data_IF_823842682482
#
_entry.id   IF_823842682482
#
_cell.length_a   1.000
_cell.length_b   1.000
_cell.length_c   1.000
_cell.angle_alpha   90.00
_cell.angle_beta   90.00
_cell.angle_gamma   90.00
#
_symmetry.space_group_name_H-M   'P 1'
#
loop_
_entity.id
_entity.type
_entity.pdbx_description
1 polymer ?
#
# COMPACT_ATOMS: atom_id res chain seq x y z
N UNK A 1 -18.72 9.62 20.97
CA UNK A 1 -18.11 8.10 20.27
C UNK A 1 -18.36 8.18 19.09
N UNK A 2 -17.37 7.95 18.25
CA UNK A 2 -16.75 7.78 16.92
C UNK A 2 -17.70 6.77 16.24
N UNK A 3 -18.52 6.68 14.97
CA UNK A 3 -19.13 5.27 14.46
C UNK A 3 -18.20 4.26 14.43
N UNK A 4 -18.53 3.18 14.71
CA UNK A 4 -17.81 2.45 13.63
C UNK A 4 -17.91 2.06 12.27
N UNK A 5 -16.37 1.63 11.68
CA UNK A 5 -16.75 0.93 10.39
C UNK A 5 -17.58 -0.01 10.24
N UNK A 6 -18.36 -0.11 9.09
CA UNK A 6 -19.22 -0.95 8.23
C UNK A 6 -19.38 -1.05 7.20
N UNK A 7 -18.67 -1.87 5.88
CA UNK A 7 -17.91 -3.03 6.93
C UNK A 7 -17.09 -3.10 7.25
N UNK A 8 -16.42 -4.01 8.45
CA UNK A 8 -15.08 -4.00 9.58
C UNK A 8 -13.65 -3.57 8.22
N UNK A 9 -12.50 -3.51 8.85
CA UNK A 9 -11.62 -3.57 8.23
C UNK A 9 -11.10 -5.42 8.45
N UNK A 10 -10.44 -6.03 7.64
CA UNK A 10 -9.32 -7.16 8.07
C UNK A 10 -8.48 -6.75 7.20
N UNK A 11 -6.79 -7.07 8.18
CA UNK A 11 -5.52 -6.34 8.32
C UNK A 11 -4.79 -8.24 8.50
N UNK A 12 -3.83 -7.95 7.49
CA UNK A 12 -3.17 -8.84 7.44
C UNK A 12 -1.72 -8.36 7.40
N UNK A 13 -0.32 -8.53 7.88
CA UNK A 13 0.96 -8.05 8.03
C UNK A 13 1.99 -9.48 8.60
N UNK A 14 1.44 -10.32 8.84
CA UNK A 14 2.72 -11.72 8.93
C UNK A 14 2.06 -12.84 8.21
N UNK A 15 2.56 -13.83 7.81
CA UNK A 15 2.68 -14.74 7.20
C UNK A 15 2.28 -15.89 8.25
N UNK A 16 2.71 -15.63 9.66
CA UNK A 16 2.30 -16.57 10.43
C UNK A 16 1.23 -16.08 11.50
N UNK A 17 0.41 -15.19 10.89
CA UNK A 17 -0.85 -14.78 11.45
C UNK A 17 -1.47 -15.67 11.85
N UNK A 18 -2.14 -15.95 13.47
CA UNK A 18 -3.11 -17.19 13.44
C UNK A 18 -4.55 -16.80 13.42
N UNK A 19 -4.85 -15.78 12.48
CA UNK A 19 -6.28 -15.68 12.00
C UNK A 19 -6.63 -13.95 11.98
N UNK A 20 -7.31 -13.84 10.69
CA UNK A 20 -7.14 -12.07 10.88
C UNK A 20 -7.55 -10.96 11.90
N UNK A 21 -6.97 -10.13 11.52
CA UNK A 21 -6.99 -8.68 12.61
C UNK A 21 -7.95 -8.09 12.03
N UNK A 22 -9.02 -8.52 12.73
CA UNK A 22 -10.10 -7.03 12.53
C UNK A 22 -10.01 -6.10 13.54
N UNK A 23 -10.66 -4.43 12.87
CA UNK A 23 -10.80 -3.28 13.00
C UNK A 23 -12.26 -2.93 12.70
N UNK A 24 -13.02 -2.66 13.77
CA UNK A 24 -14.29 -2.38 13.93
C UNK A 24 -14.50 -1.14 14.63
N UNK A 25 -13.93 -0.24 14.63
CA UNK A 25 -13.54 1.02 15.49
C UNK A 25 -12.02 1.70 15.03
N UNK A 26 -12.02 2.55 14.82
CA UNK A 26 -10.99 4.02 14.47
C UNK A 26 -9.91 3.35 15.51
N UNK A 27 -10.41 3.32 17.05
CA UNK A 27 -9.38 3.19 18.12
C UNK A 27 -8.64 1.80 18.17
N UNK A 28 -9.13 0.81 17.57
CA UNK A 28 -8.63 -0.50 17.05
C UNK A 28 -7.77 -0.37 16.25
N UNK A 29 -8.23 0.31 15.07
CA UNK A 29 -7.34 0.51 13.62
C UNK A 29 -6.18 1.22 14.22
N UNK A 30 -6.35 2.61 15.04
CA UNK A 30 -4.87 2.59 15.12
C UNK A 30 -3.72 1.95 16.35
N UNK A 31 -4.61 1.53 16.75
CA UNK A 31 -3.71 0.40 17.34
C UNK A 31 -2.82 -1.00 16.86
N UNK A 32 -3.62 -1.04 16.08
CA UNK A 32 -3.17 -2.26 15.02
C UNK A 32 -2.10 -1.45 14.20
N UNK A 33 -2.56 -0.19 13.91
CA UNK A 33 -1.46 0.68 12.83
C UNK A 33 -0.29 0.70 13.97
N UNK A 34 -0.67 1.08 15.17
CA UNK A 34 0.60 1.09 16.23
C UNK A 34 1.16 -0.28 16.14
N UNK A 35 0.81 -1.26 16.19
CA UNK A 35 1.52 -2.61 16.59
C UNK A 35 2.67 -3.16 14.81
N UNK A 36 1.85 -2.75 13.60
CA UNK A 36 2.52 -2.82 12.59
C UNK A 36 3.66 -1.66 12.65
N UNK A 37 3.61 -0.37 13.13
CA UNK A 37 4.47 0.56 12.94
C UNK A 37 5.84 0.42 14.09
N UNK A 38 5.33 -0.19 15.32
CA UNK A 38 6.33 -0.98 16.05
C UNK A 38 7.37 -2.03 15.67
N UNK A 39 6.95 -3.04 14.84
CA UNK A 39 7.55 -3.55 13.68
C UNK A 39 8.90 -3.09 13.55
N UNK A 40 10.57 -3.57 14.35
CA UNK A 40 11.74 -2.73 14.18
C UNK A 40 12.05 -3.66 12.77
N UNK A 41 12.17 -3.20 11.20
CA UNK A 41 12.25 -3.97 10.24
C UNK A 41 13.52 -2.97 9.54
N UNK A 42 14.48 -3.22 9.14
CA UNK A 42 14.86 -2.47 8.27
C UNK A 42 14.44 -1.96 6.90
N UNK A 43 13.64 -2.51 6.54
CA UNK A 43 13.24 -2.25 5.27
C UNK A 43 11.83 -1.79 5.41
N UNK A 44 10.96 -1.64 6.45
CA UNK A 44 10.06 -1.56 6.80
C UNK A 44 8.45 -2.43 6.59
N UNK A 45 7.45 -2.55 7.32
CA UNK A 45 6.53 -3.49 6.92
C UNK A 45 5.52 -3.48 6.48
N UNK A 46 4.64 -3.88 5.49
CA UNK A 46 3.60 -3.87 4.63
C UNK A 46 2.56 -4.27 5.26
N UNK A 47 0.83 -3.70 5.47
CA UNK A 47 0.08 -4.47 6.37
C UNK A 47 -0.75 -4.81 4.90
N UNK A 48 -1.60 -5.41 4.44
CA UNK A 48 -2.62 -5.72 3.79
C UNK A 48 -4.11 -5.58 3.97
N UNK A 49 -5.06 -4.58 3.80
CA UNK A 49 -6.47 -3.81 4.39
C UNK A 49 -7.00 -3.96 3.10
N UNK A 50 -7.83 -4.52 3.77
CA UNK A 50 -9.32 -5.04 2.92
C UNK A 50 -10.26 -4.45 4.04
N UNK A 51 -11.73 -4.35 2.86
CA UNK A 51 -12.66 -4.72 3.99
C UNK A 51 -13.90 -5.61 3.91
N UNK A 52 -14.26 -5.97 5.19
CA UNK A 52 -14.37 -7.80 5.37
C UNK A 52 -15.97 -7.75 3.69
N UNK A 53 -15.73 -8.94 3.24
CA UNK A 53 -16.16 -9.11 1.73
C UNK A 53 -16.03 -7.79 0.86
N UNK A 54 -14.93 -7.50 0.43
CA UNK A 54 -14.65 -6.89 -0.54
C UNK A 54 -13.01 -6.79 -1.35
N UNK A 55 -13.56 -7.45 -2.39
CA UNK A 55 -12.20 -8.14 -2.96
C UNK A 55 -11.87 -7.69 -3.83
N UNK A 56 -12.44 -6.52 -4.27
CA UNK A 56 -12.04 -5.76 -5.33
C UNK A 56 -10.98 -4.81 -5.11
N UNK A 57 -11.16 -4.43 -4.04
CA UNK A 57 -10.31 -3.04 -3.46
C UNK A 57 -8.83 -3.57 -1.99
N UNK A 58 -8.01 -2.99 -2.70
CA UNK A 58 -7.08 -3.48 -1.45
C UNK A 58 -6.24 -2.26 -1.22
N UNK A 59 -5.64 -1.72 -0.07
CA UNK A 59 -5.16 -0.81 0.21
C UNK A 59 -4.05 -1.73 1.16
N UNK A 60 -2.58 -1.23 0.82
CA UNK A 60 -1.42 -1.64 1.41
C UNK A 60 -0.53 -0.55 1.96
N UNK A 61 -0.55 -0.24 3.03
CA UNK A 61 0.03 0.08 3.99
C UNK A 61 1.18 -0.18 4.62
N UNK A 62 2.60 0.67 4.23
CA UNK A 62 3.81 0.52 4.77
C UNK A 62 4.48 1.16 6.30
N UNK A 63 5.36 0.75 7.06
CA UNK A 63 5.84 1.85 7.62
C UNK A 63 7.12 1.79 8.17
N UNK A 64 8.06 2.55 8.19
CA UNK A 64 9.41 2.70 8.33
C UNK A 64 9.84 3.60 9.25
N UNK A 65 9.82 3.74 10.37
CA UNK A 65 9.99 4.50 11.48
C UNK A 65 8.96 6.17 11.46
N UNK A 66 9.45 7.26 10.82
CA UNK A 66 8.39 8.57 10.67
C UNK A 66 7.85 8.28 9.47
N UNK A 67 8.02 7.58 8.70
CA UNK A 67 7.52 7.57 7.21
C UNK A 67 7.15 6.42 6.59
N UNK A 68 6.41 6.28 5.37
CA UNK A 68 5.93 4.99 4.98
C UNK A 68 5.38 4.82 3.85
N UNK A 69 4.72 4.13 3.51
CA UNK A 69 4.31 4.22 1.90
C UNK A 69 2.95 3.34 1.25
N UNK A 70 2.09 3.78 0.87
CA UNK A 70 0.65 3.16 0.26
C UNK A 70 0.71 2.86 -1.23
N UNK A 71 0.54 1.52 -1.44
CA UNK A 71 -0.75 0.98 -2.54
C UNK A 71 -1.67 1.22 -2.40
N UNK A 72 -2.32 1.21 -3.42
CA UNK A 72 -3.89 1.12 -3.50
C UNK A 72 -3.84 0.22 -5.04
N UNK A 73 -4.37 -0.90 -4.66
CA UNK A 73 -5.04 -1.52 -5.87
C UNK A 73 -6.30 -1.66 -6.05
N UNK A 74 -6.89 -1.29 -7.28
CA UNK A 74 -8.27 -1.39 -7.78
C UNK A 74 -8.70 -2.47 -8.94
N UNK A 75 -9.53 -2.72 -9.99
CA UNK A 75 -9.57 -3.60 -10.95
C UNK A 75 -8.95 -3.00 -12.18
N UNK A 76 -8.64 -1.79 -12.47
CA UNK A 76 -8.01 -1.36 -13.07
C UNK A 76 -6.29 -0.61 -12.90
N UNK A 77 -5.61 -0.37 -12.23
CA UNK A 77 -4.61 -0.20 -12.47
C UNK A 77 -3.78 -0.47 -10.57
N UNK A 78 -2.55 0.09 -10.42
CA UNK A 78 -1.85 0.51 -9.28
C UNK A 78 -1.48 1.37 -8.76
N UNK A 79 -2.25 2.04 -7.86
CA UNK A 79 -1.22 3.23 -7.17
C UNK A 79 -0.09 3.04 -6.41
N UNK A 80 0.32 4.25 -6.29
CA UNK A 80 1.57 4.21 -5.45
C UNK A 80 1.31 5.62 -4.64
N UNK A 81 1.40 5.73 -3.12
CA UNK A 81 1.76 6.93 -2.85
C UNK A 81 3.00 8.00 -3.31
N UNK A 82 3.06 9.16 -3.87
CA UNK A 82 4.03 9.82 -4.20
C UNK A 82 4.27 11.67 -2.75
N UNK A 83 5.38 11.71 -2.54
CA UNK A 83 5.92 12.90 -1.81
C UNK A 83 6.25 13.80 -2.74
N UNK A 84 6.17 13.58 -4.33
CA UNK A 84 6.24 14.47 -5.26
C UNK A 84 4.99 15.14 -5.67
N UNK A 85 5.29 16.54 -6.54
CA UNK A 85 4.53 17.44 -7.28
C UNK A 85 3.54 16.37 -7.84
N UNK A 86 1.66 16.71 -8.00
CA UNK A 86 1.21 15.77 -9.08
C UNK A 86 1.59 16.16 -10.57
N UNK A 87 1.46 14.90 -10.93
CA UNK A 87 1.80 14.91 -12.54
C UNK A 87 3.40 14.48 -12.96
N UNK A 88 4.23 14.62 -11.87
CA UNK A 88 5.59 14.40 -11.80
C UNK A 88 5.97 13.25 -11.67
N UNK A 89 5.80 11.70 -13.11
CA UNK A 89 5.63 10.56 -12.75
C UNK A 89 7.21 10.62 -12.42
N UNK A 90 8.02 10.11 -11.52
CA UNK A 90 9.58 9.32 -11.59
C UNK A 90 9.51 8.62 -13.03
N UNK A 91 10.18 9.20 -13.88
CA UNK A 91 10.73 8.30 -15.19
C UNK A 91 11.87 7.72 -14.67
N UNK A 92 11.89 6.37 -14.96
CA UNK A 92 13.39 5.56 -14.73
C UNK A 92 14.40 5.87 -13.96
N UNK A 93 14.19 5.88 -12.94
CA UNK A 93 15.16 6.02 -11.43
C UNK A 93 15.35 4.75 -11.30
N UNK A 94 16.43 3.91 -11.01
CA UNK A 94 17.20 2.87 -11.08
C UNK A 94 16.88 2.61 -9.83
N UNK A 95 17.13 3.32 -8.88
CA UNK A 95 16.34 3.05 -7.26
C UNK A 95 15.17 2.94 -7.37
N UNK A 96 14.47 1.71 -6.33
CA UNK A 96 13.66 1.21 -5.87
C UNK A 96 13.75 1.19 -4.48
N UNK A 97 12.03 1.36 -3.41
CA UNK A 97 12.72 1.32 -2.45
C UNK A 97 11.46 -0.05 -2.31
N UNK A 98 11.91 -0.79 -1.08
CA UNK A 98 11.52 -2.21 -0.69
C UNK A 98 10.98 -2.06 0.96
N UNK A 99 9.82 -2.56 1.00
CA UNK A 99 9.29 -2.87 1.75
C UNK A 99 9.08 -4.45 2.13
N UNK A 100 8.93 -4.89 3.21
CA UNK A 100 8.77 -6.60 3.57
C UNK A 100 6.94 -6.63 3.49
N UNK A 101 6.38 -7.90 2.58
CA UNK A 101 5.32 -7.90 2.90
C UNK A 101 5.21 -9.32 2.93
N UNK A 102 4.90 -9.51 4.28
CA UNK A 102 4.96 -11.41 4.53
C UNK A 102 6.78 -11.64 4.47
N UNK A 103 6.75 -12.91 3.35
CA UNK A 103 8.00 -13.68 3.03
C UNK A 103 8.72 -12.77 1.84
N UNK A 104 7.72 -11.59 1.61
CA UNK A 104 7.90 -11.40 0.02
C UNK A 104 8.64 -9.64 0.58
N UNK A 105 9.42 -9.19 -0.86
CA UNK A 105 9.61 -7.51 -1.15
C UNK A 105 8.43 -7.24 -1.90
N UNK A 106 8.07 -6.29 -1.43
CA UNK A 106 7.31 -5.03 -2.43
C UNK A 106 8.17 -4.03 -2.65
N UNK A 107 8.51 -3.95 -4.33
CA UNK A 107 8.65 -2.79 -4.70
C UNK A 107 8.18 -1.86 -5.17
N UNK A 108 8.72 -0.37 -4.80
CA UNK A 108 7.92 0.90 -4.73
C UNK A 108 8.81 1.78 -5.39
N UNK A 109 7.87 2.73 -5.74
CA UNK A 109 8.55 3.92 -6.76
C UNK A 109 9.67 4.61 -5.36
N UNK A 110 10.70 5.27 -5.94
CA UNK A 110 11.67 6.52 -4.69
C UNK A 110 11.04 7.38 -4.25
N UNK A 111 9.65 7.91 -4.72
CA UNK A 111 9.51 9.04 -3.64
C UNK A 111 8.12 8.57 -3.22
N UNK A 112 7.88 7.65 -3.20
CA UNK A 112 6.83 6.52 -2.38
C UNK A 112 6.42 7.00 -1.08
N UNK A 113 7.67 7.49 -0.26
CA UNK A 113 7.30 7.79 1.20
C UNK A 113 7.13 9.19 1.61
N UNK A 114 5.36 8.95 2.14
CA UNK A 114 5.07 10.13 3.36
C UNK A 114 5.27 10.39 4.29
N UNK A 115 5.01 11.41 5.08
CA UNK A 115 5.04 11.12 6.46
C UNK A 115 3.71 9.64 7.19
N UNK A 116 4.33 9.29 8.23
CA UNK A 116 3.29 8.46 8.64
C UNK A 116 2.49 8.50 9.09
N UNK A 117 2.22 9.90 9.39
CA UNK A 117 0.74 10.41 10.04
C UNK A 117 -0.11 10.48 8.69
N UNK A 118 0.28 10.68 7.26
CA UNK A 118 -0.41 10.92 6.32
C UNK A 118 -0.63 9.81 6.15
N UNK A 119 -0.05 8.35 6.01
CA UNK A 119 -0.31 6.90 6.11
C UNK A 119 -1.91 6.87 6.41
N UNK A 120 -1.45 6.93 8.33
CA UNK A 120 -2.53 6.94 9.09
C UNK A 120 -3.87 7.38 8.39
N UNK A 121 -3.55 8.78 8.25
CA UNK A 121 -4.80 9.39 7.66
C UNK A 121 -5.28 8.61 6.16
N UNK A 122 -4.79 8.24 5.44
CA UNK A 122 -5.36 7.46 4.35
C UNK A 122 -6.24 6.55 4.70
N UNK A 123 -5.57 5.72 5.27
CA UNK A 123 -5.79 4.15 6.24
C UNK A 123 -7.34 4.52 6.82
N UNK A 124 -7.27 5.32 7.40
CA UNK A 124 -8.26 5.85 8.07
C UNK A 124 -9.76 6.33 6.99
N UNK A 125 -9.30 6.82 6.29
CA UNK A 125 -10.08 7.43 5.08
C UNK A 125 -10.88 6.29 4.15
N UNK A 126 -9.37 5.30 3.90
CA UNK A 126 -10.74 4.39 3.50
C UNK A 126 -11.48 3.29 4.10
N UNK A 127 -10.98 3.28 5.63
CA UNK A 127 -11.77 2.39 6.41
C UNK A 127 -13.26 3.07 6.36
N UNK A 128 -13.62 4.33 5.89
CA UNK A 128 -14.86 5.34 5.91
C UNK A 128 -15.64 4.60 4.46
N UNK A 129 -14.19 5.06 3.51
CA UNK A 129 -15.07 4.97 2.03
C UNK A 129 -15.07 3.76 0.87
N UNK A 130 -13.73 2.85 1.24
CA UNK A 130 -13.60 1.76 0.61
C UNK A 130 -12.77 2.17 -0.78
N UNK A 131 -12.63 3.47 -0.95
CA UNK A 131 -11.99 3.99 -1.98
C UNK A 131 -10.52 4.13 -2.10
N UNK A 132 -9.86 4.62 -3.12
CA UNK A 132 -8.36 5.18 -3.03
C UNK A 132 -8.86 6.57 -2.10
N UNK A 133 -7.71 6.59 -1.25
CA UNK A 133 -7.79 7.58 0.14
C UNK A 133 -7.57 9.21 -0.59
N UNK A 134 -7.83 10.28 -0.57
CA UNK A 134 -7.64 11.74 -1.07
C UNK A 134 -6.96 12.48 -0.43
N UNK A 135 -6.19 11.99 1.29
CA UNK A 135 -5.59 12.38 1.99
C UNK A 135 -3.87 12.67 1.34
N UNK A 136 -3.83 11.20 0.44
CA UNK A 136 -2.45 11.62 0.05
C UNK A 136 -2.62 12.03 -1.83
N UNK A 137 -1.30 12.09 -2.34
CA UNK A 137 -1.17 12.26 -3.67
C UNK A 137 -0.92 10.70 -3.71
N UNK A 138 -1.30 10.40 -5.12
CA UNK A 138 -1.29 9.23 -5.41
C UNK A 138 -0.52 9.53 -7.29
N UNK A 139 0.85 8.45 -7.75
CA UNK A 139 0.67 8.09 -9.06
C UNK A 139 0.89 6.74 -9.65
N UNK A 140 1.30 6.48 -11.10
CA UNK A 140 1.32 4.91 -11.57
C UNK A 140 3.11 5.01 -11.72
N UNK A 141 3.08 3.79 -11.51
CA UNK A 141 4.61 3.59 -11.60
C UNK A 141 4.61 1.72 -12.27
N UNK A 142 5.71 2.16 -13.29
CA UNK A 142 6.03 0.85 -13.79
C UNK A 142 7.10 0.33 -13.21
N UNK A 143 7.54 -0.53 -12.60
CA UNK A 143 9.24 -0.95 -11.62
C UNK A 143 9.54 -1.01 -13.26
N UNK A 144 10.99 -0.42 -13.38
CA UNK A 144 12.69 -0.89 -13.69
C UNK A 144 12.47 -2.39 -14.36
N UNK A 145 12.65 -2.61 -15.58
CA UNK A 145 12.71 -4.06 -16.01
C UNK A 145 14.37 -4.34 -15.41
N UNK A 146 14.23 -5.71 -14.00
CA UNK A 146 15.28 -6.12 -14.09
C UNK A 146 16.42 -6.43 -14.86
N UNK A 147 17.08 -6.11 -15.67
CA UNK A 147 18.32 -6.41 -16.56
C UNK A 147 18.10 -8.08 -16.13
N UNK A 148 17.34 -9.26 -17.21
CA UNK A 148 17.45 -10.39 -17.13
C UNK A 148 16.09 -11.10 -16.59
N UNK A 149 15.42 -9.88 -16.19
CA UNK A 149 13.49 -10.66 -16.27
C UNK A 149 13.03 -10.85 -17.96
N UNK A 150 13.30 -12.09 -18.42
CA UNK A 150 12.84 -12.03 -19.54
C UNK A 150 11.19 -12.73 -19.95
N UNK A 151 10.21 -11.53 -18.87
CA UNK A 151 8.71 -11.76 -19.22
C UNK A 151 8.28 -10.50 -19.94
N UNK A 152 7.44 -11.21 -21.45
CA UNK A 152 7.43 -10.30 -22.52
C UNK A 152 6.28 -9.28 -21.69
N UNK A 153 6.31 -8.25 -21.94
CA UNK A 153 5.17 -7.05 -21.55
C UNK A 153 3.89 -7.64 -22.10
N UNK A 154 2.85 -7.51 -21.42
CA UNK A 154 1.59 -8.31 -21.66
C UNK A 154 1.00 -7.01 -22.86
N UNK A 155 1.59 -5.50 -22.87
CA UNK A 155 1.59 -4.02 -23.57
C UNK A 155 2.08 -4.63 -25.28
N UNK A 156 2.70 -5.29 -25.57
CA UNK A 156 3.63 -6.05 -26.71
C UNK A 156 2.74 -6.36 -27.51
N UNK A 157 1.43 -6.67 -27.10
CA UNK A 157 0.62 -6.96 -27.86
C UNK A 157 0.29 -6.96 -29.75
N UNK A 158 0.83 -5.60 -29.90
CA UNK A 158 0.74 -5.35 -30.91
C UNK A 158 1.27 -5.40 -32.28
N UNK A 159 2.23 -6.72 -32.09
CA UNK A 159 2.90 -7.40 -33.10
C UNK A 159 2.76 -8.48 -33.09
N UNK A 160 1.81 -9.04 -33.81
CA UNK A 160 1.22 -10.17 -34.30
C UNK A 160 0.39 -9.67 -35.20
N UNK A 161 -0.12 -9.60 -36.31
CA UNK A 161 -1.26 -9.73 -36.86
C UNK A 161 -1.36 -8.35 -37.75
#
# INVERSE_FOLDING_TARGET
MTPPFHPPLVIWFAPNQGGDHVATTPDELDALLDRIASHLSETGIVAEITRDGDDETTLYAGFRGEVGALRYNDDKALHYSSAGPRGQGLADTMTVLRYRYQDNEMELPPDAEIPAADVRAAVHQYARTGTRPTTCRWQQWKAPRTPGSDMPDPLDADVWG
#
